data_IF_392044430203
#
_entry.id   IF_392044430203
#
_cell.length_a   1.000
_cell.length_b   1.000
_cell.length_c   1.000
_cell.angle_alpha   90.00
_cell.angle_beta   90.00
_cell.angle_gamma   90.00
#
_symmetry.space_group_name_H-M   'P 1'
#
loop_
_entity.id
_entity.type
_entity.pdbx_description
1 polymer ?
#
# COMPACT_ATOMS: atom_id res chain seq x y z
N UNK A 1 5.26 97.15 -17.60
CA UNK A 1 4.58 96.44 -18.13
C UNK A 1 5.32 95.24 -18.22
N UNK A 2 4.89 94.04 -17.81
CA UNK A 2 5.60 92.70 -18.00
C UNK A 2 6.35 92.42 -16.31
N UNK A 3 5.07 91.61 -15.45
CA UNK A 3 5.21 90.89 -14.69
C UNK A 3 4.11 90.34 -14.97
N UNK A 4 4.30 88.88 -14.08
CA UNK A 4 3.34 87.88 -13.73
C UNK A 4 2.94 86.56 -15.07
N UNK A 5 3.97 85.59 -15.26
CA UNK A 5 3.70 84.32 -15.32
C UNK A 5 4.78 83.52 -15.15
N UNK A 6 5.16 83.47 -13.97
CA UNK A 6 5.80 81.87 -13.69
C UNK A 6 5.52 81.69 -12.13
N UNK A 7 4.32 80.98 -12.02
CA UNK A 7 3.92 80.87 -10.19
C UNK A 7 2.77 79.27 -10.53
N UNK A 8 2.42 78.97 -11.80
CA UNK A 8 1.15 77.80 -12.44
C UNK A 8 1.97 76.49 -12.22
N UNK A 9 3.11 76.49 -12.33
CA UNK A 9 3.04 74.83 -13.36
C UNK A 9 4.04 74.19 -12.34
N UNK A 10 4.40 74.69 -11.32
CA UNK A 10 5.25 73.63 -10.19
C UNK A 10 4.10 73.11 -9.02
N UNK A 11 2.66 73.21 -9.08
CA UNK A 11 1.99 72.55 -8.19
C UNK A 11 1.32 71.09 -8.68
N UNK A 12 1.62 70.75 -9.81
CA UNK A 12 0.96 69.71 -10.54
C UNK A 12 1.80 68.55 -10.74
N UNK A 13 2.87 68.28 -10.49
CA UNK A 13 4.15 67.37 -10.72
C UNK A 13 4.05 66.69 -9.13
N UNK A 14 3.89 67.19 -7.88
CA UNK A 14 3.27 66.93 -6.69
C UNK A 14 2.38 65.78 -6.29
N UNK A 15 0.96 65.45 -7.36
CA UNK A 15 0.44 64.68 -7.25
C UNK A 15 0.39 63.60 -7.47
N UNK A 16 1.21 63.29 -8.34
CA UNK A 16 1.62 61.54 -9.32
C UNK A 16 2.21 60.71 -8.47
N UNK A 17 3.35 61.30 -7.58
CA UNK A 17 4.45 60.10 -7.03
C UNK A 17 3.88 59.45 -5.29
N UNK A 18 2.46 59.81 -5.45
CA UNK A 18 2.01 59.24 -3.67
C UNK A 18 1.07 57.80 -4.13
N UNK A 19 0.80 57.77 -5.57
CA UNK A 19 0.03 56.60 -5.64
C UNK A 19 0.50 55.15 -6.14
N UNK A 20 1.48 54.67 -6.23
CA UNK A 20 2.64 53.21 -6.16
C UNK A 20 2.95 52.61 -4.99
N UNK A 21 2.84 52.91 -3.71
CA UNK A 21 3.35 52.53 -2.42
C UNK A 21 1.89 50.84 -1.75
N UNK A 22 1.16 50.85 -2.56
CA UNK A 22 0.21 50.59 -2.04
C UNK A 22 -0.34 49.14 -2.68
N UNK A 23 0.61 48.06 -2.56
CA UNK A 23 0.44 46.72 -3.28
C UNK A 23 1.85 45.73 -2.68
N UNK A 24 2.33 45.54 -1.79
CA UNK A 24 3.21 44.73 -1.44
C UNK A 24 2.81 44.59 0.39
N UNK A 25 1.86 44.36 0.70
CA UNK A 25 1.51 43.46 1.68
C UNK A 25 1.70 41.94 1.80
N UNK A 26 2.91 41.21 1.82
CA UNK A 26 3.18 39.58 1.98
C UNK A 26 1.88 39.12 2.10
N UNK A 27 1.38 38.80 1.04
CA UNK A 27 0.32 37.86 1.16
C UNK A 27 0.66 37.12 2.03
N UNK A 28 -0.15 36.82 3.55
CA UNK A 28 0.34 36.35 4.56
C UNK A 28 -0.17 34.73 4.13
N UNK A 29 0.86 33.44 4.02
CA UNK A 29 0.77 32.37 3.81
C UNK A 29 -0.61 31.41 4.39
N UNK A 30 -1.44 31.52 3.48
CA UNK A 30 -2.27 30.79 3.57
C UNK A 30 -2.59 29.67 4.93
N UNK A 31 -2.98 29.11 6.31
CA UNK A 31 -2.85 28.28 6.79
C UNK A 31 -3.12 26.79 5.97
N UNK A 32 -1.78 25.70 6.32
CA UNK A 32 -2.10 24.50 6.04
C UNK A 32 -2.99 23.61 5.73
N UNK A 33 -3.19 23.33 5.00
CA UNK A 33 -4.13 21.76 5.32
C UNK A 33 -3.66 21.16 5.71
N UNK A 34 -3.87 20.57 6.69
CA UNK A 34 -3.41 19.19 7.29
C UNK A 34 -3.94 18.20 7.55
N UNK A 35 -3.07 16.57 6.57
CA UNK A 35 -3.60 15.76 6.41
C UNK A 35 -3.28 14.87 7.53
N UNK A 36 -3.95 14.42 8.05
CA UNK A 36 -3.68 13.44 9.67
C UNK A 36 -3.50 11.89 9.71
N UNK A 37 -2.51 11.03 9.94
CA UNK A 37 -2.59 10.28 9.92
C UNK A 37 -1.60 9.50 11.56
N UNK A 38 -1.77 7.84 11.59
CA UNK A 38 -0.87 6.96 12.16
C UNK A 38 0.32 6.61 11.45
N UNK A 39 1.25 6.22 11.53
CA UNK A 39 2.09 5.41 10.44
C UNK A 39 3.18 4.05 11.19
N UNK A 40 3.18 3.17 11.33
CA UNK A 40 3.99 1.88 11.89
C UNK A 40 5.44 2.38 11.27
N UNK A 41 6.17 3.12 12.37
CA UNK A 41 7.48 3.62 11.60
C UNK A 41 8.67 2.64 12.36
N UNK A 42 8.17 1.99 13.77
CA UNK A 42 8.61 1.33 14.70
C UNK A 42 7.72 -0.27 14.64
N UNK A 43 8.12 -1.24 15.29
CA UNK A 43 7.84 -2.67 15.27
C UNK A 43 7.49 -3.61 14.04
N UNK A 44 6.96 -4.48 13.84
CA UNK A 44 6.94 -5.82 13.45
C UNK A 44 6.60 -5.00 11.53
N UNK A 45 5.74 -4.36 11.30
CA UNK A 45 5.03 -3.48 10.14
C UNK A 45 6.62 -2.42 9.67
N UNK A 46 7.18 -1.86 10.51
CA UNK A 46 7.56 -0.62 9.97
C UNK A 46 8.56 -1.13 8.92
N UNK A 47 9.49 -2.16 8.11
CA UNK A 47 9.66 -1.69 6.85
C UNK A 47 8.73 -1.83 5.88
N UNK A 48 7.07 -1.60 5.98
CA UNK A 48 6.32 -1.31 4.96
C UNK A 48 5.56 0.17 5.57
N UNK A 49 5.53 0.25 6.67
CA UNK A 49 5.21 1.69 6.62
C UNK A 49 6.01 3.28 6.53
N UNK A 50 6.99 2.52 6.46
CA UNK A 50 8.58 3.82 6.27
C UNK A 50 8.18 3.86 4.70
N UNK A 51 7.80 3.31 4.02
CA UNK A 51 8.05 3.31 2.80
C UNK A 51 6.50 3.79 2.55
N UNK A 52 5.43 3.37 2.66
CA UNK A 52 4.32 4.13 2.93
C UNK A 52 4.46 5.97 3.14
N UNK A 53 5.05 5.76 4.40
CA UNK A 53 5.27 7.39 5.07
C UNK A 53 6.42 8.49 3.73
N UNK A 54 7.47 7.79 3.27
CA UNK A 54 8.59 8.54 2.55
C UNK A 54 7.50 8.79 1.07
N UNK A 55 6.48 8.13 0.50
CA UNK A 55 5.52 8.11 -0.47
C UNK A 55 4.54 9.52 -0.22
N UNK A 56 4.06 9.58 0.64
CA UNK A 56 3.02 10.76 1.51
C UNK A 56 4.36 11.49 1.37
N UNK A 57 5.46 11.63 1.79
CA UNK A 57 6.38 13.06 1.43
C UNK A 57 6.11 13.17 0.49
N UNK A 58 6.46 12.58 -0.19
CA UNK A 58 7.22 13.24 -2.25
C UNK A 58 5.63 13.69 -2.70
N UNK A 59 4.12 12.95 -2.05
CA UNK A 59 3.42 13.49 -2.38
C UNK A 59 2.78 15.34 -2.20
N UNK A 60 3.40 15.09 -1.03
CA UNK A 60 2.88 16.13 -0.31
C UNK A 60 4.08 17.38 -0.78
N UNK A 61 5.67 16.96 -1.00
CA UNK A 61 6.07 17.92 -2.17
C UNK A 61 5.57 18.27 -3.33
N UNK A 62 4.94 17.31 -4.36
CA UNK A 62 4.83 17.77 -5.20
C UNK A 62 3.01 18.72 -5.52
N UNK A 63 2.72 18.33 -4.28
CA UNK A 63 1.54 19.10 -4.44
C UNK A 63 1.42 20.61 -4.14
N UNK A 64 2.82 20.52 -2.90
CA UNK A 64 3.22 22.11 -2.45
C UNK A 64 4.20 22.47 -4.10
N UNK A 65 4.54 21.97 -4.46
CA UNK A 65 5.51 22.67 -5.75
C UNK A 65 4.37 22.99 -6.83
N UNK A 66 3.39 22.76 -6.83
CA UNK A 66 2.05 22.88 -7.89
C UNK A 66 0.95 24.47 -7.13
N UNK A 67 1.81 24.58 -5.97
CA UNK A 67 0.57 25.93 -5.16
C UNK A 67 -0.04 25.15 -4.33
N UNK A 68 -0.03 23.76 -3.75
CA UNK A 68 -0.67 23.40 -2.85
C UNK A 68 -2.28 22.88 -3.24
N UNK A 69 -3.12 22.50 -2.34
CA UNK A 69 -4.48 22.26 -2.38
C UNK A 69 -5.11 23.28 -2.39
N UNK A 70 -6.07 23.93 -3.13
CA UNK A 70 -7.09 24.91 -2.78
C UNK A 70 -5.83 26.22 -2.79
N UNK A 71 -4.81 26.77 -3.39
CA UNK A 71 -4.11 27.28 -2.77
C UNK A 71 -3.19 27.76 -1.67
N UNK A 72 -3.40 26.54 -0.73
CA UNK A 72 -3.22 26.37 0.58
C UNK A 72 -2.18 25.26 0.66
N UNK A 73 -1.02 25.57 1.05
CA UNK A 73 0.27 24.40 1.15
C UNK A 73 -0.29 22.99 2.28
N UNK A 74 0.05 21.81 1.64
CA UNK A 74 -0.12 20.60 2.49
C UNK A 74 1.15 20.36 3.46
N UNK A 75 0.53 20.04 4.85
CA UNK A 75 0.87 19.81 6.39
C UNK A 75 0.51 18.12 6.52
N UNK A 76 1.85 17.25 6.54
CA UNK A 76 1.64 16.16 7.17
C UNK A 76 1.75 16.36 8.70
N UNK A 77 0.93 15.20 9.29
CA UNK A 77 0.56 15.61 10.86
C UNK A 77 0.45 14.00 10.94
N UNK A 78 1.67 13.65 11.44
CA UNK A 78 1.68 11.96 11.61
C UNK A 78 2.20 11.22 13.11
N UNK A 79 2.06 10.39 13.78
CA UNK A 79 2.52 9.22 14.72
C UNK A 79 2.54 8.33 14.47
N UNK A 80 4.30 7.77 15.16
CA UNK A 80 4.25 5.86 15.26
C UNK A 80 3.10 5.35 15.90
N UNK A 81 2.28 4.56 15.43
CA UNK A 81 1.43 3.37 16.22
C UNK A 81 2.86 2.33 16.45
N UNK A 82 3.53 2.36 16.51
CA UNK A 82 4.28 1.08 16.68
C UNK A 82 4.02 -0.04 16.40
N UNK A 83 3.34 -0.08 15.49
CA UNK A 83 2.99 -1.55 14.75
C UNK A 83 1.65 -2.20 15.55
N UNK A 84 1.17 -1.61 16.73
CA UNK A 84 0.61 -1.69 17.67
C UNK A 84 -0.76 -1.16 17.81
N UNK A 85 -1.84 -1.84 17.42
CA UNK A 85 -3.16 -1.36 17.59
C UNK A 85 -3.85 -0.81 18.27
N UNK A 86 -3.51 -1.09 19.78
CA UNK A 86 -3.58 -0.30 20.33
C UNK A 86 -3.46 1.42 20.83
N UNK A 87 -2.71 1.92 20.07
CA UNK A 87 -1.92 3.24 20.13
C UNK A 87 -3.18 3.85 19.17
N UNK A 88 -3.64 3.15 18.38
CA UNK A 88 -4.17 4.01 17.16
C UNK A 88 -5.21 4.66 17.62
N UNK A 89 -6.22 4.40 17.93
CA UNK A 89 -7.39 5.19 18.48
C UNK A 89 -7.13 6.31 19.47
N UNK A 90 -6.12 6.11 20.33
CA UNK A 90 -5.47 7.36 20.95
C UNK A 90 -4.96 8.86 20.27
N UNK A 91 -4.28 8.00 19.11
CA UNK A 91 -3.35 8.84 18.16
C UNK A 91 -4.49 9.35 17.15
N UNK A 92 -5.66 8.65 16.82
CA UNK A 92 -6.75 9.25 15.92
C UNK A 92 -7.47 10.36 16.94
N UNK A 93 -7.88 10.12 18.14
CA UNK A 93 -8.32 11.07 18.68
C UNK A 93 -7.24 12.16 19.08
N UNK A 94 -6.36 12.41 19.10
CA UNK A 94 -5.40 13.28 19.02
C UNK A 94 -5.39 14.01 17.69
N UNK A 95 -5.50 13.83 16.85
CA UNK A 95 -5.52 14.41 15.68
C UNK A 95 -6.64 15.18 15.11
N UNK A 96 -7.62 14.47 16.11
CA UNK A 96 -8.79 14.97 15.23
C UNK A 96 -9.43 16.58 16.38
N UNK A 97 -8.72 16.42 18.08
CA UNK A 97 -9.03 16.69 19.06
C UNK A 97 -8.05 18.05 19.19
N UNK A 98 -6.88 17.60 19.06
CA UNK A 98 -5.60 18.23 20.03
C UNK A 98 -5.42 19.25 18.34
N UNK A 99 -4.49 18.39 16.92
CA UNK A 99 -3.79 18.86 16.17
C UNK A 99 -5.05 19.38 15.17
N UNK A 100 -6.55 18.95 15.20
CA UNK A 100 -7.42 19.11 14.62
C UNK A 100 -7.27 19.55 12.29
N UNK A 101 -6.70 18.29 12.64
CA UNK A 101 -6.41 17.97 10.81
C UNK A 101 -7.47 18.06 9.83
N UNK A 102 -7.56 18.92 8.96
CA UNK A 102 -8.49 18.83 7.91
C UNK A 102 -8.63 17.65 7.63
N UNK A 103 -8.09 16.81 7.24
CA UNK A 103 -7.97 15.23 5.82
C UNK A 103 -7.12 13.92 6.83
N UNK A 104 -7.71 13.14 6.69
CA UNK A 104 -6.99 11.33 6.78
C UNK A 104 -6.92 10.74 5.81
N UNK A 105 -5.74 9.93 6.27
CA UNK A 105 -5.03 9.20 5.36
C UNK A 105 -5.11 8.00 5.95
N UNK A 106 -4.62 6.80 6.26
CA UNK A 106 -3.99 5.67 6.68
C UNK A 106 -5.12 5.26 7.48
N UNK A 107 -4.54 4.10 8.60
CA UNK A 107 -3.13 3.98 8.75
C UNK A 107 -2.91 3.16 7.79
N UNK A 108 -1.41 2.56 8.09
CA UNK A 108 -1.30 1.06 6.90
C UNK A 108 -1.36 0.27 7.68
N UNK A 109 -1.95 -1.10 7.21
CA UNK A 109 -1.99 -2.20 7.74
C UNK A 109 -3.54 -2.44 8.21
N UNK A 110 -4.39 -3.91 8.10
CA UNK A 110 -5.61 -4.17 7.96
C UNK A 110 -5.99 -4.04 9.74
N UNK A 111 -4.58 -4.76 10.81
CA UNK A 111 -4.89 -4.62 12.06
C UNK A 111 -4.68 -2.91 12.41
N UNK A 112 -3.94 -2.17 11.65
CA UNK A 112 -3.99 -0.86 12.89
C UNK A 112 -5.09 0.32 11.93
N UNK A 113 -6.07 -0.33 10.95
CA UNK A 113 -6.82 0.39 9.89
C UNK A 113 -8.36 0.43 11.11
N UNK A 114 -8.06 -1.12 11.33
CA UNK A 114 -9.79 -1.24 11.98
C UNK A 114 -9.79 -0.54 13.59
N UNK A 115 -8.87 -0.90 14.18
CA UNK A 115 -8.91 0.30 15.72
C UNK A 115 -9.00 1.96 15.39
N UNK A 116 -8.35 2.40 14.17
CA UNK A 116 -8.76 3.88 13.97
C UNK A 116 -10.14 3.92 13.26
N UNK A 117 -11.48 2.72 12.79
CA UNK A 117 -12.32 3.18 12.67
C UNK A 117 -13.55 4.17 13.01
N UNK A 118 -13.61 3.26 14.71
CA UNK A 118 -14.58 3.41 15.62
C UNK A 118 -14.46 5.20 16.07
N UNK A 119 -13.00 5.63 15.84
CA UNK A 119 -12.90 7.09 16.19
C UNK A 119 -13.55 8.26 14.62
N UNK A 120 -13.00 7.68 13.92
CA UNK A 120 -13.02 8.40 12.29
C UNK A 120 -14.75 8.23 11.94
N UNK A 121 -15.63 7.50 12.64
CA UNK A 121 -17.17 7.32 12.44
C UNK A 121 -17.58 8.00 13.42
N UNK A 122 -17.39 8.21 14.65
CA UNK A 122 -17.72 9.18 15.68
C UNK A 122 -17.80 10.50 15.23
N UNK A 123 -16.50 10.79 14.61
CA UNK A 123 -16.43 12.43 14.30
C UNK A 123 -16.84 12.15 12.68
N UNK A 124 -17.61 11.52 12.06
CA UNK A 124 -17.97 11.57 10.78
C UNK A 124 -16.94 12.08 9.96
N UNK A 125 -15.81 11.47 10.09
CA UNK A 125 -15.17 11.49 8.72
C UNK A 125 -14.45 10.64 8.00
N UNK A 126 -14.67 11.09 6.75
CA UNK A 126 -13.76 10.23 5.83
C UNK A 126 -11.96 9.92 5.87
N UNK A 127 -11.89 8.81 5.61
CA UNK A 127 -10.42 8.07 5.56
C UNK A 127 -10.32 7.26 4.44
N UNK A 128 -8.93 7.39 3.59
CA UNK A 128 -8.17 6.79 2.38
C UNK A 128 -6.93 5.38 3.57
N UNK A 129 -7.58 4.41 3.58
CA UNK A 129 -6.68 3.51 4.34
C UNK A 129 -5.74 2.88 3.13
N UNK A 130 -4.12 2.92 3.72
CA UNK A 130 -3.38 2.17 3.04
C UNK A 130 -3.34 0.76 3.66
N UNK A 131 -3.81 -0.05 2.55
CA UNK A 131 -3.85 -1.57 2.02
C UNK A 131 -4.15 -2.26 3.42
N UNK A 132 -5.33 -1.83 3.38
CA UNK A 132 -6.18 -2.73 4.86
C UNK A 132 -7.17 -3.63 4.20
N UNK A 133 -6.88 -4.72 4.22
CA UNK A 133 -7.85 -6.11 2.91
C UNK A 133 -9.43 -5.95 4.14
N UNK A 134 -10.00 -5.76 3.19
CA UNK A 134 -11.70 -5.85 3.53
C UNK A 134 -12.19 -5.36 4.83
N UNK A 135 -11.51 -4.04 5.43
CA UNK A 135 -11.70 -3.78 6.67
C UNK A 135 -13.73 -3.21 6.96
N UNK A 136 -13.46 -2.79 5.48
CA UNK A 136 -15.02 -2.15 6.06
C UNK A 136 -16.29 -3.14 5.94
N UNK A 137 -16.15 -4.10 5.72
CA UNK A 137 -16.93 -5.05 5.76
C UNK A 137 -17.38 -5.36 7.04
N UNK A 138 -16.81 -4.98 8.24
CA UNK A 138 -17.22 -4.81 9.80
C UNK A 138 -18.13 -3.63 9.92
N UNK A 139 -18.09 -2.42 9.56
CA UNK A 139 -17.96 -1.03 10.00
C UNK A 139 -19.25 -0.33 8.80
N UNK A 140 -19.05 -1.02 7.43
CA UNK A 140 -20.54 -0.58 6.69
C UNK A 140 -20.37 0.77 6.40
N UNK A 141 -19.21 1.62 6.37
CA UNK A 141 -19.18 2.82 6.53
C UNK A 141 -19.12 3.50 4.97
N UNK A 142 -19.67 4.29 4.88
CA UNK A 142 -19.44 5.25 3.50
C UNK A 142 -18.22 6.25 3.77
N UNK A 143 -17.97 6.56 4.17
CA UNK A 143 -16.47 7.49 4.48
C UNK A 143 -15.16 6.56 4.62
N UNK A 144 -15.45 5.16 4.40
CA UNK A 144 -13.89 4.98 4.24
C UNK A 144 -13.60 4.71 2.43
N UNK A 145 -12.94 4.45 2.33
CA UNK A 145 -11.58 3.92 1.08
C UNK A 145 -10.07 3.55 1.35
N UNK A 146 -10.37 2.04 0.63
CA UNK A 146 -9.27 0.88 0.61
C UNK A 146 -8.27 1.47 -0.53
N UNK A 147 -7.34 0.99 -0.28
CA UNK A 147 -6.05 1.19 -0.90
C UNK A 147 -5.42 0.31 -1.48
N UNK A 148 -6.11 -1.07 -1.33
CA UNK A 148 -5.90 -2.45 -1.80
C UNK A 148 -6.50 -2.80 -2.98
N UNK A 149 -5.22 -3.27 -3.90
CA UNK A 149 -6.30 -3.46 -5.50
C UNK A 149 -6.72 -4.79 -5.33
N UNK A 150 -7.87 -4.70 -4.50
CA UNK A 150 -8.08 -6.40 -4.26
C UNK A 150 -9.64 -6.51 -5.00
N UNK A 151 -10.05 -5.11 -5.54
CA UNK A 151 -11.69 -5.18 -6.03
C UNK A 151 -13.23 -5.47 -5.50
N UNK A 152 -13.69 -6.04 -5.85
CA UNK A 152 -15.11 -6.79 -5.41
C UNK A 152 -15.38 -7.65 -4.81
N UNK A 153 -13.67 -8.54 -5.10
CA UNK A 153 -14.02 -10.07 -4.71
C UNK A 153 -13.42 -9.86 -3.25
N UNK A 154 -13.34 -8.92 -2.36
CA UNK A 154 -12.47 -9.04 -0.93
C UNK A 154 -11.47 -9.91 -0.59
N UNK A 155 -11.93 -10.80 0.38
CA UNK A 155 -10.72 -11.53 0.47
C UNK A 155 -10.08 -12.60 -0.20
N UNK A 156 -11.25 -13.25 -1.48
CA UNK A 156 -10.54 -13.91 -2.46
C UNK A 156 -9.82 -13.76 -3.07
N UNK A 157 -9.30 -11.95 -3.29
CA UNK A 157 -8.08 -11.52 -3.90
C UNK A 157 -6.95 -12.04 -4.38
N UNK A 158 -6.92 -12.37 -2.84
CA UNK A 158 -5.30 -12.65 -1.89
C UNK A 158 -5.01 -14.02 -2.24
N UNK A 159 -5.91 -14.71 -2.74
CA UNK A 159 -5.25 -16.41 -2.70
C UNK A 159 -6.10 -16.83 -4.26
N UNK A 160 -7.11 -16.08 -5.00
CA UNK A 160 -8.03 -16.70 -6.01
C UNK A 160 -6.66 -16.70 -7.42
N UNK A 161 -6.03 -16.12 -8.01
CA UNK A 161 -5.33 -16.28 -8.91
C UNK A 161 -4.30 -17.88 -8.55
N UNK A 162 -3.37 -17.90 -7.17
CA UNK A 162 -2.59 -18.91 -6.65
C UNK A 162 -3.20 -20.12 -7.14
N UNK A 163 -4.46 -20.43 -6.38
CA UNK A 163 -5.60 -21.75 -6.38
C UNK A 163 -5.89 -21.69 -8.00
N UNK A 164 -6.22 -21.08 -9.24
CA UNK A 164 -6.21 -20.94 -10.84
C UNK A 164 -4.77 -21.86 -10.90
N UNK A 165 -3.91 -20.87 -10.54
CA UNK A 165 -2.18 -21.71 -11.41
C UNK A 165 -2.24 -22.98 -10.92
N UNK A 166 -2.44 -23.12 -9.68
CA UNK A 166 -2.53 -24.57 -8.68
C UNK A 166 -3.41 -25.48 -9.38
N UNK A 167 -5.03 -25.27 -10.20
CA UNK A 167 -5.67 -25.64 -10.97
C UNK A 167 -5.34 -26.13 -12.07
N UNK A 168 -4.52 -25.71 -12.70
CA UNK A 168 -4.16 -25.81 -14.49
C UNK A 168 -3.08 -26.58 -14.31
N UNK A 169 -2.47 -26.59 -13.63
CA UNK A 169 -1.37 -27.82 -13.06
C UNK A 169 -1.94 -29.13 -13.58
N UNK A 170 -0.69 -30.29 -14.61
CA UNK A 170 -1.19 -31.36 -14.90
C UNK A 170 0.23 -32.40 -13.74
N UNK A 171 0.22 -33.66 -13.44
CA UNK A 171 -1.56 -33.93 -12.50
C UNK A 171 -1.96 -32.59 -11.87
N UNK A 172 -2.95 -32.66 -12.37
CA UNK A 172 -3.56 -31.50 -11.24
C UNK A 172 -3.43 -31.93 -9.35
N UNK A 173 -2.73 -30.55 -8.80
CA UNK A 173 -2.90 -30.77 -7.17
C UNK A 173 -4.17 -31.38 -6.18
N UNK A 174 -4.43 -31.66 -5.07
CA UNK A 174 -5.85 -32.27 -4.57
C UNK A 174 -5.64 -31.94 -3.48
N UNK A 175 -4.56 -31.90 -2.36
CA UNK A 175 -4.19 -31.18 -0.92
C UNK A 175 -3.89 -30.20 -0.96
N UNK A 176 -4.16 -29.51 -0.01
CA UNK A 176 -3.45 -27.99 0.78
C UNK A 176 -3.63 -27.69 2.08
N UNK A 177 -2.47 -27.64 2.62
CA UNK A 177 -2.05 -27.36 3.59
C UNK A 177 -2.31 -25.49 3.77
N UNK A 178 -3.23 -24.79 4.88
CA UNK A 178 -3.07 -23.42 5.08
C UNK A 178 -2.31 -23.15 6.12
N UNK A 179 -1.40 -22.00 6.45
CA UNK A 179 -1.13 -21.64 7.87
C UNK A 179 -1.31 -20.16 7.65
N UNK A 180 -1.56 -19.77 8.71
CA UNK A 180 -2.09 -18.14 9.14
C UNK A 180 -0.97 -17.66 10.46
N UNK A 181 -0.66 -16.40 10.67
CA UNK A 181 -0.61 -15.45 11.83
C UNK A 181 -2.19 -15.04 12.30
N UNK A 182 -2.00 -15.33 13.70
CA UNK A 182 -3.54 -15.27 14.55
C UNK A 182 -3.22 -13.74 14.94
N UNK A 183 -3.78 -12.85 13.65
CA UNK A 183 -3.76 -11.39 13.81
C UNK A 183 -4.55 -11.11 12.16
N UNK A 184 -5.57 -9.88 12.33
CA UNK A 184 -6.68 -9.54 11.61
C UNK A 184 -6.05 -9.87 10.14
N UNK A 185 -4.74 -9.52 9.68
CA UNK A 185 -4.48 -9.47 7.84
C UNK A 185 -4.56 -11.25 8.01
N UNK A 186 -3.81 -12.10 8.47
CA UNK A 186 -3.36 -13.64 8.59
C UNK A 186 -4.91 -13.59 8.50
N UNK A 187 -5.56 -13.93 9.38
CA UNK A 187 -7.16 -14.69 9.05
C UNK A 187 -7.79 -14.13 8.31
N UNK A 188 -7.71 -13.02 7.94
CA UNK A 188 -8.68 -12.24 6.17
C UNK A 188 -8.68 -12.95 5.33
N UNK A 189 -7.14 -13.18 5.18
CA UNK A 189 -6.62 -13.64 3.98
C UNK A 189 -6.69 -15.17 3.65
N UNK A 190 -6.35 -15.78 5.22
CA UNK A 190 -6.36 -17.30 5.24
C UNK A 190 -8.14 -17.80 5.09
N UNK A 191 -9.05 -16.90 5.30
CA UNK A 191 -10.21 -17.10 5.10
C UNK A 191 -10.67 -17.34 3.44
N UNK A 192 -10.49 -15.87 3.06
CA UNK A 192 -10.53 -16.58 1.35
C UNK A 192 -9.92 -17.27 0.59
N UNK A 193 -8.29 -17.56 1.13
CA UNK A 193 -7.75 -18.92 0.67
C UNK A 193 -8.90 -20.34 0.93
N UNK A 194 -9.16 -20.39 2.20
CA UNK A 194 -10.01 -21.49 2.52
C UNK A 194 -11.23 -21.72 1.34
N UNK A 195 -11.94 -20.30 0.78
CA UNK A 195 -13.02 -20.22 0.11
C UNK A 195 -12.43 -21.06 -1.35
N UNK A 196 -11.05 -20.22 -1.67
CA UNK A 196 -10.69 -20.45 -2.94
C UNK A 196 -10.34 -21.71 -3.35
N UNK A 197 -9.59 -22.41 -2.09
CA UNK A 197 -9.45 -24.19 -2.22
C UNK A 197 -10.73 -25.14 -2.03
N UNK A 198 -11.81 -24.99 -1.66
CA UNK A 198 -12.89 -25.55 -1.72
C UNK A 198 -13.70 -24.95 -3.43
N UNK A 199 -13.61 -24.27 -3.29
CA UNK A 199 -14.50 -23.86 -4.99
C UNK A 199 -13.29 -24.35 -5.87
N UNK A 200 -12.06 -24.66 -5.92
CA UNK A 200 -11.33 -25.28 -6.88
C UNK A 200 -11.01 -26.48 -6.41
N UNK A 201 -11.66 -27.22 -5.66
CA UNK A 201 -11.82 -28.53 -5.27
C UNK A 201 -10.76 -29.27 -4.77
N UNK A 202 -9.82 -28.52 -4.05
CA UNK A 202 -8.93 -28.72 -2.69
C UNK A 202 -9.42 -29.48 -1.46
N UNK A 203 -8.80 -30.86 -1.47
CA UNK A 203 -9.07 -31.01 0.37
C UNK A 203 -7.80 -30.21 1.35
N UNK A 204 -8.65 -29.59 2.09
CA UNK A 204 -7.68 -29.03 2.97
C UNK A 204 -7.08 -29.51 4.40
N UNK A 205 -5.67 -30.41 4.07
CA UNK A 205 -5.53 -31.42 4.83
C UNK A 205 -4.47 -31.02 6.33
N UNK A 206 -4.15 -29.79 6.18
CA UNK A 206 -3.68 -29.11 7.48
C UNK A 206 -4.51 -27.19 7.49
N UNK A 207 -5.15 -26.98 8.74
CA UNK A 207 -5.75 -25.12 8.86
C UNK A 207 -5.51 -24.79 10.04
N UNK A 208 -4.43 -24.38 10.62
CA UNK A 208 -4.19 -23.71 11.29
C UNK A 208 -3.71 -21.93 11.80
N UNK A 209 -3.67 -21.54 13.09
CA UNK A 209 -3.11 -20.48 13.27
C UNK A 209 -1.72 -20.59 13.83
N UNK A 210 -1.09 -19.54 14.15
CA UNK A 210 0.06 -19.31 14.86
C UNK A 210 0.12 -17.93 15.62
N UNK A 211 0.21 -17.29 16.91
CA UNK A 211 0.44 -16.65 17.28
C UNK A 211 1.13 -15.97 17.01
N UNK A 212 1.09 -14.25 16.72
CA UNK A 212 2.12 -12.95 16.39
C UNK A 212 2.94 -12.99 16.94
N UNK A 213 4.40 -12.91 16.42
CA UNK A 213 5.67 -12.59 17.25
C UNK A 213 6.10 -14.69 17.31
N UNK A 214 5.58 -15.32 17.02
CA UNK A 214 6.67 -16.69 16.82
C UNK A 214 7.57 -16.71 16.06
N UNK A 215 8.86 -17.25 16.88
CA UNK A 215 10.26 -17.21 16.16
C UNK A 215 10.48 -18.22 15.66
N UNK A 216 10.51 -19.24 16.32
CA UNK A 216 10.73 -20.71 15.95
C UNK A 216 9.64 -21.31 14.97
N UNK A 217 9.53 -21.11 13.66
CA UNK A 217 8.44 -21.78 12.34
C UNK A 217 8.98 -23.14 11.89
N UNK A 218 10.26 -24.14 12.58
CA UNK A 218 10.50 -25.19 12.06
C UNK A 218 9.59 -26.64 12.78
N UNK A 219 8.60 -26.40 14.11
CA UNK A 219 7.75 -27.21 14.55
C UNK A 219 6.30 -27.25 13.70
N UNK A 220 6.41 -25.76 13.34
CA UNK A 220 4.78 -25.80 12.62
C UNK A 220 5.23 -26.22 11.29
N UNK A 221 6.32 -25.77 10.19
CA UNK A 221 5.95 -26.49 8.96
C UNK A 221 6.17 -27.63 9.11
N UNK A 222 7.20 -28.62 10.57
CA UNK A 222 6.86 -29.97 10.19
C UNK A 222 5.42 -30.91 10.41
N UNK A 223 4.60 -30.06 10.99
CA UNK A 223 3.61 -30.52 11.33
C UNK A 223 2.63 -30.11 9.80
N UNK A 224 2.66 -29.53 9.12
CA UNK A 224 2.55 -29.20 7.69
C UNK A 224 2.77 -30.58 6.95
N UNK A 225 4.21 -30.76 6.69
CA UNK A 225 4.81 -31.66 5.86
C UNK A 225 4.13 -32.98 6.72
N UNK A 226 3.69 -33.41 8.01
CA UNK A 226 3.31 -34.47 8.94
C UNK A 226 2.39 -34.71 7.70
N UNK A 227 1.49 -34.16 7.05
CA UNK A 227 0.26 -34.22 6.45
C UNK A 227 0.06 -34.93 5.00
N UNK A 228 1.41 -34.68 4.40
CA UNK A 228 1.85 -34.40 3.12
C UNK A 228 0.95 -33.83 2.33
N UNK A 229 1.19 -32.99 1.89
CA UNK A 229 0.04 -31.22 1.50
C UNK A 229 1.08 -31.53 -0.25
N UNK A 230 0.09 -31.48 -1.10
CA UNK A 230 0.61 -30.76 -2.66
C UNK A 230 1.09 -29.80 -2.93
N UNK A 231 0.06 -28.95 -1.85
CA UNK A 231 0.27 -26.81 -1.59
C UNK A 231 0.66 -26.48 -0.39
N UNK A 232 1.22 -25.42 -0.15
CA UNK A 232 1.21 -25.03 0.82
C UNK A 232 0.77 -24.02 0.61
N UNK A 233 0.08 -22.74 1.66
CA UNK A 233 -0.80 -21.60 1.23
C UNK A 233 -0.14 -20.93 2.66
N UNK A 234 0.56 -19.72 2.58
CA UNK A 234 0.73 -18.90 3.97
C UNK A 234 0.46 -17.48 3.72
N UNK A 235 -0.45 -16.92 5.04
CA UNK A 235 -0.61 -15.60 4.96
C UNK A 235 -0.44 -14.73 6.80
N UNK A 236 1.18 -14.34 6.16
CA UNK A 236 2.31 -14.12 7.37
C UNK A 236 2.96 -12.86 6.83
N UNK A 237 2.94 -12.10 7.75
CA UNK A 237 3.79 -10.47 7.99
C UNK A 237 5.23 -10.75 7.76
N UNK A 238 6.29 -9.53 7.53
CA UNK A 238 7.13 -9.80 7.90
C UNK A 238 8.12 -10.80 7.99
N UNK A 239 8.46 -10.28 9.79
CA UNK A 239 8.99 -11.58 10.52
C UNK A 239 8.65 -13.02 10.37
N UNK A 240 7.83 -13.16 10.10
CA UNK A 240 7.66 -14.56 10.14
C UNK A 240 7.65 -15.42 8.47
N UNK A 241 7.36 -14.50 7.86
CA UNK A 241 7.65 -14.37 6.26
C UNK A 241 8.93 -15.41 6.38
N UNK A 242 9.98 -14.25 6.69
CA UNK A 242 11.40 -14.90 6.69
C UNK A 242 11.49 -16.13 7.48
N UNK A 243 10.52 -16.65 8.44
CA UNK A 243 10.75 -17.70 9.40
C UNK A 243 10.58 -18.72 8.75
N UNK A 244 8.69 -18.72 7.86
CA UNK A 244 8.37 -20.27 6.48
C UNK A 244 9.57 -20.30 6.28
N UNK A 245 9.98 -19.85 5.47
CA UNK A 245 10.65 -19.85 4.68
C UNK A 245 11.95 -20.25 4.37
N UNK A 246 12.53 -19.66 5.87
CA UNK A 246 14.03 -20.42 6.25
C UNK A 246 13.79 -21.82 7.22
N UNK A 247 12.39 -22.02 7.72
CA UNK A 247 11.94 -23.46 8.15
C UNK A 247 11.47 -24.61 6.87
N UNK A 248 10.87 -23.90 6.08
CA UNK A 248 10.88 -24.32 5.25
C UNK A 248 12.01 -25.37 4.12
N UNK A 249 12.84 -24.66 4.44
CA UNK A 249 14.20 -24.88 3.51
C UNK A 249 15.44 -25.92 4.53
N UNK A 250 15.09 -25.45 5.80
CA UNK A 250 15.61 -26.54 6.68
C UNK A 250 15.74 -27.71 6.73
N UNK A 251 14.22 -28.25 6.82
CA UNK A 251 13.56 -29.31 6.99
C UNK A 251 13.28 -30.36 5.17
N UNK A 252 13.84 -29.34 4.17
CA UNK A 252 13.30 -29.89 2.92
C UNK A 252 12.21 -30.25 2.73
N UNK A 253 11.07 -28.94 2.62
CA UNK A 253 9.59 -29.32 2.36
C UNK A 253 9.62 -29.53 0.98
N UNK A 254 8.65 -30.89 1.02
CA UNK A 254 8.44 -31.54 -0.44
C UNK A 254 6.89 -31.34 -0.47
N UNK A 255 6.71 -30.01 -1.64
CA UNK A 255 5.42 -29.79 -1.88
C UNK A 255 5.37 -29.55 -3.73
N UNK A 256 4.45 -29.44 -4.13
CA UNK A 256 4.50 -28.86 -5.62
C UNK A 256 4.01 -27.47 -5.68
N UNK A 257 3.55 -26.77 -4.99
CA UNK A 257 3.75 -25.68 -4.92
C UNK A 257 2.99 -24.60 -3.36
N UNK A 258 4.55 -23.23 -3.16
CA UNK A 258 4.29 -22.96 -2.28
C UNK A 258 4.21 -21.31 -1.74
N UNK A 259 4.04 -21.00 -1.27
CA UNK A 259 3.99 -19.26 -1.32
C UNK A 259 2.86 -18.84 -0.62
N UNK A 260 2.02 -17.83 -0.92
CA UNK A 260 0.37 -17.28 -0.80
C UNK A 260 0.60 -16.17 -0.68
N UNK A 261 0.06 -15.61 0.54
CA UNK A 261 -0.23 -13.99 1.25
C UNK A 261 0.38 -13.58 2.07
N UNK A 262 1.89 -13.76 1.63
CA UNK A 262 3.11 -13.50 2.13
C UNK A 262 3.97 -12.02 2.19
N UNK A 263 2.96 -11.19 2.77
CA UNK A 263 3.20 -9.73 2.65
C UNK A 263 4.62 -9.45 2.81
N UNK A 264 5.59 -9.92 3.86
CA UNK A 264 6.80 -9.73 4.01
C UNK A 264 7.59 -9.74 2.78
N UNK A 265 7.41 -10.54 1.60
CA UNK A 265 8.18 -10.89 0.09
C UNK A 265 7.76 -9.47 -0.58
N UNK A 266 6.36 -8.17 -0.32
CA UNK A 266 6.56 -7.72 -0.92
C UNK A 266 7.19 -6.32 -0.67
N UNK A 267 8.55 -6.12 0.88
CA UNK A 267 9.32 -5.32 0.97
C UNK A 267 10.88 -5.83 0.43
N UNK A 268 11.63 -5.34 -0.50
CA UNK A 268 13.15 -5.43 -1.20
C UNK A 268 13.60 -6.25 -0.05
N UNK A 269 14.08 -5.74 1.15
CA UNK A 269 15.28 -6.14 2.13
C UNK A 269 14.88 -7.45 2.55
N UNK A 270 13.50 -8.15 2.69
CA UNK A 270 13.58 -9.28 2.91
C UNK A 270 13.77 -10.49 1.73
N UNK A 271 13.25 -9.97 0.19
CA UNK A 271 13.71 -10.47 -0.60
C UNK A 271 15.63 -10.69 -0.26
N UNK A 272 16.34 -9.72 -0.52
CA UNK A 272 17.89 -9.57 0.01
C UNK A 272 17.91 -10.58 1.36
N UNK A 273 17.75 -10.50 1.39
CA UNK A 273 17.85 -11.06 3.30
C UNK A 273 17.47 -12.64 2.92
N UNK A 274 16.62 -12.90 2.44
CA UNK A 274 16.27 -14.33 1.60
C UNK A 274 17.15 -15.05 0.50
N UNK A 275 17.32 -13.99 -0.18
CA UNK A 275 18.78 -14.49 -2.08
C UNK A 275 17.65 -15.80 -2.18
N UNK A 276 18.81 -16.46 -2.42
CA UNK A 276 17.86 -17.54 -3.19
C UNK A 276 17.22 -18.27 -2.38
N UNK A 277 16.67 -18.34 -1.63
CA UNK A 277 15.73 -19.19 -0.75
C UNK A 277 14.05 -18.44 -1.35
N UNK A 278 14.22 -17.41 -1.88
CA UNK A 278 12.86 -17.31 -2.47
C UNK A 278 12.47 -17.70 -3.69
N UNK A 279 13.74 -18.75 -4.08
CA UNK A 279 13.15 -19.28 -5.92
C UNK A 279 12.27 -20.54 -5.74
N UNK A 280 11.25 -20.39 -6.50
CA UNK A 280 10.03 -20.97 -6.43
C UNK A 280 8.87 -20.89 -5.66
N UNK A 281 9.03 -19.66 -4.81
CA UNK A 281 7.42 -18.90 -3.83
C UNK A 281 6.53 -18.81 -5.34
N UNK A 282 5.35 -18.73 -4.79
CA UNK A 282 4.21 -18.30 -5.73
C UNK A 282 3.33 -17.05 -4.85
N UNK A 283 3.68 -15.84 -5.02
CA UNK A 283 3.09 -15.04 -3.96
C UNK A 283 2.60 -13.90 -4.61
N UNK A 284 1.26 -13.45 -3.44
CA UNK A 284 0.50 -12.49 -4.21
C UNK A 284 1.47 -11.09 -3.90
N UNK A 285 1.52 -10.29 -5.30
CA UNK A 285 2.08 -9.20 -5.34
C UNK A 285 0.40 -8.33 -5.80
N UNK A 286 0.65 -6.74 -5.48
CA UNK A 286 -0.13 -5.30 -5.46
C UNK A 286 0.34 -5.05 -6.41
N UNK A 287 1.73 -4.72 -7.26
CA UNK A 287 2.83 -4.08 -8.17
C UNK A 287 3.69 -4.88 -8.19
N UNK A 288 4.38 -5.43 -9.90
CA UNK A 288 5.68 -5.42 -10.02
C UNK A 288 6.03 -4.56 -11.11
N UNK A 289 7.32 -4.15 -11.34
CA UNK A 289 8.00 -3.10 -12.22
C UNK A 289 7.85 -3.47 -13.72
N UNK A 290 6.92 -4.34 -14.37
CA UNK A 290 6.76 -4.82 -15.41
C UNK A 290 6.15 -3.51 -16.37
N UNK A 291 6.53 -3.69 -17.80
CA UNK A 291 6.33 -2.69 -18.65
C UNK A 291 4.85 -2.27 -18.79
N UNK A 292 4.10 -3.41 -18.46
CA UNK A 292 2.56 -2.85 -19.36
C UNK A 292 2.00 -2.47 -17.40
N UNK A 293 2.50 -2.17 -16.44
CA UNK A 293 2.61 -1.31 -15.18
C UNK A 293 2.79 0.08 -15.33
N UNK A 294 3.62 0.60 -16.62
CA UNK A 294 3.78 1.90 -16.43
C UNK A 294 2.72 3.18 -16.55
N UNK A 295 2.44 3.54 -15.59
CA UNK A 295 1.37 4.89 -15.62
C UNK A 295 1.90 5.79 -15.42
N UNK A 296 1.26 6.89 -16.25
CA UNK A 296 1.63 8.35 -16.03
C UNK A 296 2.19 8.77 -14.18
N UNK A 297 3.39 9.17 -14.15
CA UNK A 297 3.54 10.00 -12.91
C UNK A 297 4.45 8.58 -12.31
N UNK A 298 4.19 7.77 -12.39
CA UNK A 298 5.03 6.26 -11.69
C UNK A 298 6.08 6.53 -11.78
N UNK A 299 6.93 6.24 -12.83
CA UNK A 299 8.68 6.57 -12.81
C UNK A 299 9.44 7.45 -12.04
N UNK A 300 8.53 8.99 -12.50
CA UNK A 300 9.44 9.74 -11.81
C UNK A 300 8.99 10.10 -10.17
N UNK A 301 8.13 9.50 -9.62
CA UNK A 301 7.71 9.03 -8.29
C UNK A 301 8.57 7.95 -7.28
N UNK A 302 8.82 7.09 -8.50
CA UNK A 302 9.85 5.61 -7.77
C UNK A 302 11.29 6.19 -8.44
N UNK A 303 11.68 7.16 -8.96
CA UNK A 303 12.76 7.31 -9.47
C UNK A 303 13.47 8.63 -8.16
N UNK A 304 12.48 9.37 -7.64
CA UNK A 304 12.45 10.12 -6.38
C UNK A 304 12.67 9.16 -5.47
N UNK A 305 12.04 7.96 -4.85
CA UNK A 305 11.53 7.31 -3.69
C UNK A 305 12.89 7.02 -4.07
N UNK A 306 13.43 6.46 -4.56
CA UNK A 306 14.64 4.88 -4.90
C UNK A 306 15.62 6.31 -4.43
N UNK A 307 15.72 7.41 -5.04
CA UNK A 307 16.89 8.47 -4.39
C UNK A 307 16.75 8.59 -3.33
N UNK A 308 15.92 8.72 -2.47
CA UNK A 308 15.83 9.48 -1.19
C UNK A 308 15.70 7.99 -0.19
N UNK A 309 15.02 6.46 -1.01
CA UNK A 309 15.18 5.78 0.83
C UNK A 309 16.33 5.29 1.15
N UNK A 310 17.67 4.89 0.77
CA UNK A 310 18.74 4.45 1.02
C UNK A 310 19.32 5.21 1.96
N UNK A 311 19.63 6.68 2.02
CA UNK A 311 19.93 7.19 3.12
C UNK A 311 19.36 6.97 4.30
N UNK A 312 17.83 6.85 4.50
CA UNK A 312 17.02 6.90 5.01
C UNK A 312 16.96 5.24 5.53
N UNK A 313 17.80 4.57 5.22
CA UNK A 313 17.59 3.40 5.81
C UNK A 313 16.31 2.18 5.23
N UNK A 314 15.76 2.29 4.29
CA UNK A 314 14.48 1.98 4.11
C UNK A 314 14.46 1.11 2.91
N UNK A 315 12.99 0.81 2.20
CA UNK A 315 13.23 -0.22 1.35
C UNK A 315 14.21 0.37 -0.37
N UNK A 316 15.26 0.22 -1.06
CA UNK A 316 15.56 0.78 -1.82
C UNK A 316 14.86 0.76 -3.34
N UNK A 317 13.56 0.13 -3.33
CA UNK A 317 13.03 -0.58 -4.61
C UNK A 317 11.22 0.29 -4.43
N UNK A 318 10.59 -0.16 -3.45
CA UNK A 318 9.92 0.67 -2.94
C UNK A 318 8.58 0.42 -4.01
N UNK A 319 8.82 -0.95 -4.03
CA UNK A 319 7.50 -1.19 -5.30
C UNK A 319 6.47 -2.14 -4.45
N UNK A 320 6.51 -2.41 -3.52
CA UNK A 320 5.10 -3.12 -3.08
C UNK A 320 4.18 -2.67 -2.23
N UNK A 321 4.61 -0.83 -1.91
CA UNK A 321 3.73 0.22 -0.98
C UNK A 321 4.02 1.11 -1.68
N UNK A 322 4.72 1.63 -1.97
CA UNK A 322 5.15 3.10 -2.49
C UNK A 322 3.87 3.74 -3.41
N UNK A 323 3.31 2.80 -4.54
CA UNK A 323 2.50 3.68 -5.58
C UNK A 323 1.50 3.70 -4.80
N UNK A 324 0.70 2.97 -4.03
CA UNK A 324 -0.83 2.75 -3.51
C UNK A 324 -0.48 3.99 -2.37
N UNK A 325 0.53 3.94 -1.56
CA UNK A 325 0.50 5.38 -0.41
C UNK A 325 0.51 6.89 -1.46
N UNK A 326 1.32 6.88 -2.12
CA UNK A 326 1.43 7.69 -2.84
C UNK A 326 0.11 8.36 -3.62
N UNK A 327 -0.25 6.98 -4.76
CA UNK A 327 -2.08 7.31 -5.34
C UNK A 327 -3.13 7.75 -4.17
N UNK A 328 -3.14 7.60 -2.79
CA UNK A 328 -4.19 7.63 -1.95
C UNK A 328 -4.04 8.90 -1.57
N UNK A 329 -2.59 9.89 -1.59
CA UNK A 329 -3.12 11.51 -2.12
C UNK A 329 -3.43 11.81 -3.36
N UNK A 330 -3.09 11.08 -4.16
CA UNK A 330 -3.60 11.60 -5.42
C UNK A 330 -5.01 11.59 -5.38
N UNK A 331 -5.39 10.48 -4.73
CA UNK A 331 -7.33 10.12 -4.96
C UNK A 331 -7.47 11.59 -4.11
N UNK A 332 -6.93 12.04 -2.86
CA UNK A 332 -7.75 12.76 -1.87
C UNK A 332 -7.47 14.45 -2.87
N UNK A 333 -6.29 14.17 -3.40
CA UNK A 333 -5.78 15.91 -4.07
C UNK A 333 -7.08 16.09 -5.18
N UNK A 334 -7.07 15.07 -5.84
CA UNK A 334 -8.03 15.02 -6.99
C UNK A 334 -9.64 15.60 -6.36
N UNK A 335 -10.09 14.53 -5.70
CA UNK A 335 -11.31 14.55 -4.54
C UNK A 335 -11.70 16.12 -4.30
N UNK A 336 -10.67 16.49 -3.71
CA UNK A 336 -10.52 18.27 -3.32
C UNK A 336 -10.66 19.60 -4.06
N UNK A 337 -9.60 19.07 -4.95
CA UNK A 337 -9.92 19.96 -5.84
C UNK A 337 -11.18 20.04 -6.84
N UNK A 338 -11.64 19.25 -7.35
CA UNK A 338 -12.98 19.23 -8.05
C UNK A 338 -13.93 19.77 -6.90
N UNK A 339 -14.20 19.12 -5.82
CA UNK A 339 -15.49 19.54 -4.83
C UNK A 339 -15.00 20.81 -4.46
N UNK A 340 -13.66 21.66 -4.79
CA UNK A 340 -13.62 23.01 -3.83
C UNK A 340 -14.04 22.97 -2.20
N UNK A 341 -13.52 21.75 -1.56
CA UNK A 341 -14.43 21.90 -0.18
C UNK A 341 -13.47 20.37 0.58
N UNK A 342 -13.56 20.77 2.07
CA UNK A 342 -12.86 19.87 2.81
C UNK A 342 -13.59 19.25 3.48
N UNK A 343 -14.93 19.20 3.12
CA UNK A 343 -16.31 18.41 3.59
C UNK A 343 -16.23 17.18 3.61
N UNK A 344 -16.07 16.25 4.31
CA UNK A 344 -15.27 15.13 4.47
C UNK A 344 -16.89 14.07 3.80
N UNK A 345 -17.74 14.40 3.89
CA UNK A 345 -19.33 13.93 3.13
C UNK A 345 -19.14 14.36 1.30
N UNK A 346 -18.91 15.32 0.90
CA UNK A 346 -19.02 15.84 0.18
C UNK A 346 -17.99 14.94 -0.67
N UNK A 347 -16.73 15.07 -0.15
CA UNK A 347 -15.39 14.31 -0.39
C UNK A 347 -15.78 12.90 -1.05
N UNK A 348 -16.34 12.03 0.57
CA UNK A 348 -16.77 10.82 -0.08
C UNK A 348 -17.78 10.20 -0.85
N UNK A 349 -18.94 11.62 -1.00
CA UNK A 349 -19.81 11.16 -2.22
C UNK A 349 -18.83 11.35 -3.89
N UNK A 350 -17.85 12.50 -3.71
CA UNK A 350 -17.18 12.63 -4.92
C UNK A 350 -16.35 11.18 -5.07
N UNK A 351 -15.83 10.98 -4.03
CA UNK A 351 -14.66 9.55 -4.28
C UNK A 351 -15.66 8.81 -4.91
N UNK A 352 -16.86 8.03 -4.74
CA UNK A 352 -17.67 6.82 -4.79
C UNK A 352 -18.00 7.04 -5.92
N UNK A 353 -18.12 8.50 -6.44
CA UNK A 353 -19.01 8.44 -7.60
C UNK A 353 -18.05 8.70 -9.23
N UNK A 354 -16.83 9.13 -8.88
CA UNK A 354 -16.04 8.87 -9.72
C UNK A 354 -15.01 8.10 -9.78
N UNK A 355 -13.69 8.11 -11.06
CA UNK A 355 -12.90 7.54 -11.41
C UNK A 355 -11.38 8.46 -11.65
N UNK A 356 -10.10 7.97 -10.94
CA UNK A 356 -9.03 8.96 -10.28
C UNK A 356 -7.68 8.43 -11.54
N UNK A 357 -7.12 8.92 -11.79
CA UNK A 357 -6.09 8.74 -12.58
C UNK A 357 -4.73 9.09 -11.99
N UNK A 358 -4.28 7.82 -11.32
CA UNK A 358 -3.15 7.53 -10.56
C UNK A 358 -1.80 7.43 -10.72
N UNK A 359 -0.76 7.07 -10.71
CA UNK A 359 0.76 6.68 -10.72
C UNK A 359 0.34 5.06 -10.08
N UNK A 360 -0.73 4.88 -9.67
CA UNK A 360 -1.06 3.33 -9.53
C UNK A 360 -1.98 2.65 -10.61
N UNK A 361 -2.51 3.65 -11.35
CA UNK A 361 -3.34 3.00 -12.69
C UNK A 361 -4.85 4.20 -12.73
N UNK A 362 -5.81 3.92 -13.10
CA UNK A 362 -7.32 4.07 -12.90
C UNK A 362 -7.88 3.46 -12.04
N UNK A 363 -7.98 3.96 -10.43
CA UNK A 363 -9.28 3.53 -9.59
C UNK A 363 -10.32 3.89 -9.30
N UNK A 364 -11.11 3.05 -8.91
CA UNK A 364 -12.59 3.58 -8.48
C UNK A 364 -13.24 2.65 -7.22
N UNK A 365 -14.05 3.42 -6.67
CA UNK A 365 -14.24 2.83 -5.37
C UNK A 365 -15.97 2.38 -5.72
N UNK A 366 -16.11 1.18 -5.06
CA UNK A 366 -17.64 0.48 -5.22
C UNK A 366 -18.80 0.91 -3.55
N UNK A 367 -19.39 0.03 -3.67
CA UNK A 367 -20.39 0.95 -2.20
C UNK A 367 -19.30 0.96 -0.72
N UNK A 368 -18.63 -0.42 -0.78
CA UNK A 368 -17.93 -0.38 0.37
C UNK A 368 -16.46 0.19 0.32
N UNK A 369 -16.37 1.17 -0.23
CA UNK A 369 -15.22 2.01 -0.87
C UNK A 369 -13.91 0.75 -0.72
N UNK A 370 -13.98 -0.29 -1.66
CA UNK A 370 -13.16 -1.30 -2.47
C UNK A 370 -13.21 -0.78 -3.60
N UNK A 371 -11.94 -1.20 -3.92
CA UNK A 371 -12.03 -0.99 -5.59
C UNK A 371 -12.85 -1.70 -6.39
N UNK A 372 -12.94 -1.04 -7.59
CA UNK A 372 -13.91 -1.52 -8.50
C UNK A 372 -13.41 -2.66 -9.64
N UNK A 373 -12.50 -2.65 -9.02
CA UNK A 373 -11.68 -4.15 -9.78
C UNK A 373 -10.68 -3.85 -9.27
N UNK A 374 -10.15 -5.97 -9.65
CA UNK A 374 -8.61 -6.25 -9.09
C UNK A 374 -7.92 -6.40 -9.96
N UNK A 375 -6.55 -5.68 -9.20
CA UNK A 375 -5.23 -5.83 -9.83
C UNK A 375 -4.32 -6.57 -9.03
N UNK A 376 -4.85 -7.49 -8.22
CA UNK A 376 -3.88 -8.60 -7.52
C UNK A 376 -3.43 -9.02 -8.39
N UNK A 377 -1.32 -9.28 -8.23
CA UNK A 377 -0.21 -10.48 -8.90
C UNK A 377 -0.72 -11.42 -8.29
N UNK A 378 -0.39 -12.96 -9.08
CA UNK A 378 0.90 -13.88 -8.64
C UNK A 378 1.77 -13.54 -9.42
N UNK A 379 3.16 -13.81 -8.75
CA UNK A 379 4.62 -14.29 -9.36
C UNK A 379 5.02 -15.30 -8.87
N UNK A 380 6.25 -15.71 -9.16
CA UNK A 380 7.48 -16.60 -8.69
C UNK A 380 8.53 -15.85 -8.94
N UNK A 381 9.67 -16.53 -8.08
CA UNK A 381 10.67 -16.09 -7.72
C UNK A 381 11.75 -17.35 -8.87
N UNK A 382 12.28 -17.18 -9.59
CA UNK A 382 13.00 -17.52 -10.50
C UNK A 382 14.54 -17.44 -11.10
N UNK A 383 15.14 -18.22 -10.51
CA UNK A 383 16.75 -18.12 -10.53
C UNK A 383 17.54 -16.74 -10.16
N UNK A 384 16.60 -16.78 -8.54
CA UNK A 384 17.68 -15.60 -8.11
C UNK A 384 18.68 -16.36 -7.58
N UNK A 385 19.90 -15.51 -7.56
CA UNK A 385 21.94 -16.31 -7.22
C UNK A 385 21.80 -15.70 -5.88
N UNK A 386 21.57 -14.93 -5.66
CA UNK A 386 22.33 -14.13 -4.06
C UNK A 386 21.32 -12.96 -3.79
N UNK A 387 21.86 -12.01 -2.74
CA UNK A 387 21.51 -10.92 -2.54
C UNK A 387 21.39 -9.69 -3.25
N UNK A 388 21.65 -9.45 -4.86
CA UNK A 388 21.57 -8.31 -5.17
C UNK A 388 20.72 -7.80 -6.00
N UNK A 389 20.66 -6.32 -5.08
CA UNK A 389 19.18 -5.72 -5.38
C UNK A 389 19.28 -5.45 -7.20
N UNK A 390 20.10 -5.48 -7.91
CA UNK A 390 19.25 -5.54 -9.74
C UNK A 390 18.60 -6.50 -9.37
N UNK A 391 18.58 -8.04 -9.09
CA UNK A 391 18.10 -9.13 -9.35
C UNK A 391 16.41 -8.90 -8.97
N UNK A 392 15.76 -7.47 -8.65
CA UNK A 392 14.49 -7.31 -8.12
C UNK A 392 14.25 -6.29 -8.81
N UNK A 393 14.68 -5.68 -9.27
CA UNK A 393 14.61 -4.48 -10.21
C UNK A 393 13.95 -4.60 -11.18
N UNK A 394 13.23 -5.76 -11.74
CA UNK A 394 12.67 -5.94 -13.27
C UNK A 394 11.78 -7.25 -12.81
N UNK A 395 11.17 -7.50 -13.75
CA UNK A 395 10.20 -9.17 -13.61
C UNK A 395 11.31 -9.86 -14.28
N UNK A 396 12.55 -10.22 -14.59
CA UNK A 396 13.22 -10.88 -14.89
C UNK A 396 13.40 -12.30 -14.11
N UNK A 397 13.48 -11.97 -12.55
CA UNK A 397 14.03 -12.95 -11.38
C UNK A 397 12.50 -12.79 -11.28
N UNK A 398 11.30 -12.19 -10.96
CA UNK A 398 9.72 -12.00 -10.58
C UNK A 398 8.91 -12.51 -11.15
N UNK A 399 8.68 -13.25 -11.91
CA UNK A 399 7.87 -13.19 -13.33
C UNK A 399 6.20 -13.30 -12.88
N UNK A 400 5.66 -12.72 -13.62
CA UNK A 400 3.84 -12.53 -13.40
C UNK A 400 3.52 -13.62 -13.82
N UNK A 401 2.81 -14.55 -13.01
CA UNK A 401 1.96 -15.71 -13.70
C UNK A 401 0.12 -15.63 -14.25
N UNK A 402 0.09 -14.84 -13.03
CA UNK A 402 -1.64 -14.23 -12.90
C UNK A 402 -1.55 -12.89 -12.71
N UNK A 403 -2.74 -12.31 -13.66
CA UNK A 403 -3.75 -12.83 -14.10
C UNK A 403 -2.91 -13.00 -15.75
N UNK A 404 -3.86 -13.44 -17.02
CA UNK A 404 -3.16 -14.15 -18.08
C UNK A 404 -2.61 -12.56 -19.09
N UNK A 405 -3.47 -11.41 -18.67
CA UNK A 405 -3.06 -10.56 -19.81
C UNK A 405 -1.77 -9.28 -18.82
N UNK A 406 -1.17 -9.79 -18.00
CA UNK A 406 0.22 -9.05 -17.78
C UNK A 406 1.33 -10.07 -17.34
N UNK A 407 0.84 -11.49 -17.94
CA UNK A 407 2.06 -12.69 -17.55
C UNK A 407 3.53 -12.28 -18.52
N UNK A 408 4.75 -12.50 -17.53
CA UNK A 408 5.80 -12.04 -18.21
C UNK A 408 6.69 -13.75 -18.25
N UNK A 409 5.86 -14.35 -17.33
CA UNK A 409 6.74 -16.06 -17.48
C UNK A 409 5.89 -17.03 -17.21
N UNK A 410 6.53 -18.51 -16.81
CA UNK A 410 5.82 -19.83 -16.68
C UNK A 410 6.16 -20.06 -15.51
N UNK A 411 5.47 -20.88 -15.19
CA UNK A 411 5.46 -21.24 -13.39
C UNK A 411 6.61 -22.35 -13.93
N UNK A 412 7.32 -22.77 -12.91
CA UNK A 412 8.48 -23.69 -12.91
C UNK A 412 7.86 -24.52 -11.60
N UNK A 413 7.50 -26.12 -12.11
CA UNK A 413 6.88 -26.80 -10.83
C UNK A 413 6.98 -28.32 -11.02
N UNK A 414 7.05 -28.55 -10.10
CA UNK A 414 7.14 -28.92 -8.96
C UNK A 414 8.09 -27.99 -7.94
N UNK A 415 7.54 -26.89 -7.08
CA UNK A 415 8.59 -25.89 -6.43
C UNK A 415 9.75 -26.14 -6.40
N UNK A 416 10.49 -27.32 -5.73
CA UNK A 416 12.02 -27.85 -5.91
C UNK A 416 12.53 -27.88 -6.96
N UNK A 417 11.65 -28.35 -8.07
CA UNK A 417 12.46 -27.61 -9.85
C UNK A 417 12.90 -26.34 -9.66
N UNK A 418 12.10 -25.50 -9.08
CA UNK A 418 13.03 -23.92 -9.47
C UNK A 418 14.11 -23.44 -8.33
N UNK A 419 14.45 -24.77 -7.13
CA UNK A 419 15.49 -24.07 -5.78
C UNK A 419 17.05 -24.60 -6.96
N UNK A 420 16.35 -25.58 -8.58
CA UNK A 420 17.75 -26.24 -8.99
C UNK A 420 18.23 -25.13 -9.87
N UNK A 421 17.68 -24.45 -10.35
CA UNK A 421 17.87 -23.48 -11.45
C UNK A 421 18.54 -22.32 -11.15
#
# INVERSE_FOLDING_TARGET
>A
MFANTRRVTLGLLAILCAGVFWANAPARAADPIKVGFSMALTGAVAPNGKQNLLALEIWRDDVNARGGLLGRPVELVYYDDQSNPNNVPGIYTKLLSVDKVDLLVGPYATNMIAPAMPVVMQANKMTIGMLGVNVNRQFNYSGYFSMVPGGDEGTLAFSRGWFEIAAAQTPKPRTVALIGADAEFGKTACDGARENAKAGGFDIVYDKSYPPGTTDMVPIVRAIQATNPDLVFACSYPPDTVGIIRAANEIALNVKMFGGAMIGLLATPIKLQLGPLVNGLVIMESFVPAPTLNFPGLKSMLDRYQAKAPALGIDPLGYGFTPFAYAAGEVLAQAVEATKSLDHSKLADYIHANKFSTVAGEISFGKDGEWTKSRQFFTQFQGVTGNDLAQFRDTTHQVILWPAEYKTGTLIYPYHDAKKK
#
